data_IF_793760287169
#
_entry.id   IF_793760287169
#
_cell.length_a   1.000
_cell.length_b   1.000
_cell.length_c   1.000
_cell.angle_alpha   90.00
_cell.angle_beta   90.00
_cell.angle_gamma   90.00
#
_symmetry.space_group_name_H-M   'P 1'
#
loop_
_entity.id
_entity.type
_entity.pdbx_description
1 polymer ?
#
# COMPACT_ATOMS: atom_id res chain seq x y z
N UNK A 1 -22.66 5.31 11.41
CA UNK A 1 -22.38 4.09 11.77
C UNK A 1 -21.40 3.62 10.84
N UNK A 2 -20.99 3.54 9.70
CA UNK A 2 -19.69 2.98 9.10
C UNK A 2 -18.25 2.96 10.45
N UNK A 3 -18.42 4.13 11.27
CA UNK A 3 -17.01 3.97 11.45
C UNK A 3 -17.55 3.07 12.85
N UNK A 4 -18.38 3.28 13.91
CA UNK A 4 -18.71 1.68 14.69
C UNK A 4 -18.38 0.21 13.68
N UNK A 5 -19.42 -0.03 12.80
CA UNK A 5 -18.97 -1.20 12.37
C UNK A 5 -17.70 -1.83 12.06
N UNK A 6 -16.74 -0.90 11.69
CA UNK A 6 -15.58 -1.03 11.29
C UNK A 6 -14.18 -1.53 12.48
N UNK A 7 -14.89 -0.66 13.39
CA UNK A 7 -13.89 -0.75 15.52
C UNK A 7 -14.67 -2.16 15.90
N UNK A 8 -16.34 -2.55 15.72
CA UNK A 8 -16.94 -3.80 15.94
C UNK A 8 -16.31 -5.01 15.98
N UNK A 9 -15.49 -4.95 14.53
CA UNK A 9 -15.63 -6.29 14.03
C UNK A 9 -13.88 -6.55 13.79
N UNK A 10 -13.57 -7.69 13.71
CA UNK A 10 -11.72 -8.42 14.30
C UNK A 10 -11.82 -9.22 12.39
N UNK A 11 -10.87 -9.99 12.38
CA UNK A 11 -9.84 -10.80 11.56
C UNK A 11 -11.21 -12.08 11.59
N UNK A 12 -11.30 -12.44 12.08
CA UNK A 12 -12.03 -13.90 12.59
C UNK A 12 -13.80 -13.20 12.53
N UNK A 13 -14.30 -12.31 12.47
CA UNK A 13 -15.80 -12.06 12.12
C UNK A 13 -15.63 -12.09 10.16
N UNK A 14 -14.52 -11.50 9.56
CA UNK A 14 -14.60 -11.53 8.55
C UNK A 14 -13.95 -13.18 7.06
N UNK A 15 -13.29 -13.62 7.65
CA UNK A 15 -12.45 -14.44 7.32
C UNK A 15 -12.01 -16.11 8.03
N UNK A 16 -12.73 -16.78 7.49
CA UNK A 16 -12.03 -18.00 7.75
C UNK A 16 -10.98 -18.69 7.21
N UNK A 17 -9.57 -18.86 8.31
CA UNK A 17 -8.81 -19.57 7.19
C UNK A 17 -9.18 -21.28 6.88
N UNK A 18 -9.96 -22.03 6.08
CA UNK A 18 -10.56 -23.06 6.37
C UNK A 18 -9.78 -23.89 5.55
N UNK A 19 -8.64 -23.13 4.81
CA UNK A 19 -7.47 -24.67 4.64
C UNK A 19 -6.52 -24.83 5.68
N UNK A 20 -6.30 -23.92 6.83
CA UNK A 20 -5.46 -24.52 8.00
C UNK A 20 -6.35 -25.47 8.99
N UNK A 21 -7.86 -25.47 9.08
CA UNK A 21 -8.74 -26.18 9.66
C UNK A 21 -8.37 -27.45 9.03
N UNK A 22 -8.43 -27.71 7.80
CA UNK A 22 -8.36 -28.70 6.90
C UNK A 22 -7.37 -29.63 7.30
N UNK A 23 -5.87 -28.39 6.71
CA UNK A 23 -4.28 -28.59 7.31
C UNK A 23 -4.25 -29.84 8.63
N UNK A 24 -4.76 -28.85 9.30
CA UNK A 24 -4.58 -29.49 10.63
C UNK A 24 -5.77 -30.84 11.07
N UNK A 25 -6.81 -30.36 10.59
CA UNK A 25 -7.76 -31.71 10.90
C UNK A 25 -7.06 -32.78 10.12
N UNK A 26 -6.43 -33.09 8.74
CA UNK A 26 -5.85 -34.11 8.38
C UNK A 26 -4.80 -34.38 8.69
N UNK A 27 -4.20 -33.78 9.52
CA UNK A 27 -2.66 -33.77 10.02
C UNK A 27 -2.96 -34.81 11.33
N UNK A 28 -3.87 -34.27 12.25
CA UNK A 28 -4.30 -35.40 13.27
C UNK A 28 -5.23 -36.53 12.92
N UNK A 29 -5.83 -36.67 11.87
CA UNK A 29 -6.19 -37.89 11.15
C UNK A 29 -5.23 -39.01 11.02
N UNK A 30 -3.78 -38.24 10.15
CA UNK A 30 -2.82 -38.79 9.85
C UNK A 30 -2.40 -39.69 11.39
N UNK A 31 -1.76 -38.73 12.10
CA UNK A 31 -1.15 -39.05 13.19
C UNK A 31 -1.72 -40.29 13.72
N UNK A 32 -3.18 -40.27 13.88
CA UNK A 32 -3.79 -41.22 14.23
C UNK A 32 -3.72 -42.45 13.90
N UNK A 33 -4.22 -42.15 12.82
CA UNK A 33 -3.51 -43.65 11.30
C UNK A 33 -2.45 -44.21 11.56
N UNK A 34 -1.39 -43.33 11.50
CA UNK A 34 0.19 -44.16 12.24
C UNK A 34 0.02 -44.80 13.41
N UNK A 35 -0.69 -44.54 14.06
CA UNK A 35 -0.41 -45.45 15.72
C UNK A 35 -1.11 -46.65 15.22
N UNK A 36 -2.36 -47.24 14.67
CA UNK A 36 -2.71 -48.38 14.04
C UNK A 36 -1.95 -49.09 13.22
N UNK A 37 -0.51 -48.26 12.93
CA UNK A 37 0.31 -48.58 11.51
C UNK A 37 -0.48 -48.82 10.64
N UNK A 38 -1.22 -47.55 9.73
CA UNK A 38 -1.87 -47.61 9.08
C UNK A 38 -2.90 -48.93 8.60
N UNK A 39 -3.35 -49.07 9.93
CA UNK A 39 -4.89 -50.18 10.12
C UNK A 39 -4.15 -51.69 10.15
N UNK A 40 -3.14 -51.73 10.21
CA UNK A 40 -2.70 -53.32 10.31
C UNK A 40 -2.49 -53.86 11.83
N UNK A 41 -3.11 -52.93 13.06
CA UNK A 41 -3.16 -53.06 14.11
C UNK A 41 -4.52 -52.44 14.78
N UNK A 42 -4.95 -53.53 15.07
CA UNK A 42 -6.19 -52.88 16.06
C UNK A 42 -6.16 -52.15 17.35
N UNK A 43 -7.20 -51.39 17.18
CA UNK A 43 -7.38 -50.17 18.40
C UNK A 43 -7.14 -50.77 19.80
N UNK A 44 -7.73 -52.01 20.00
CA UNK A 44 -8.05 -52.90 20.81
C UNK A 44 -6.26 -53.47 21.33
N UNK A 45 -5.48 -53.75 20.34
CA UNK A 45 -4.36 -54.49 20.65
C UNK A 45 -3.08 -53.63 20.42
N UNK A 46 -3.36 -52.31 20.87
CA UNK A 46 -2.55 -51.13 20.95
C UNK A 46 -2.23 -51.35 22.68
N UNK A 47 -0.99 -50.68 23.54
CA UNK A 47 -1.23 -49.82 24.95
C UNK A 47 -2.18 -48.83 25.15
N UNK A 48 -2.65 -48.79 26.54
CA UNK A 48 -3.61 -48.14 26.95
C UNK A 48 -3.17 -46.65 26.55
N UNK A 49 -1.66 -46.23 26.64
CA UNK A 49 -1.03 -44.97 26.60
C UNK A 49 -1.56 -44.57 25.08
N UNK A 50 -1.13 -45.46 24.19
CA UNK A 50 -1.70 -45.06 22.32
C UNK A 50 -3.21 -45.08 22.03
N UNK A 51 -3.78 -45.73 23.00
CA UNK A 51 -4.87 -45.33 22.91
C UNK A 51 -5.52 -44.14 23.17
N UNK A 52 -5.25 -44.08 24.21
CA UNK A 52 -5.73 -42.31 24.84
C UNK A 52 -5.19 -41.65 23.45
N UNK A 53 -3.77 -41.83 23.29
CA UNK A 53 -3.16 -40.65 22.25
C UNK A 53 -4.26 -40.65 20.93
N UNK A 54 -4.59 -42.08 20.21
CA UNK A 54 -5.60 -42.44 18.95
C UNK A 54 -6.67 -42.03 19.49
N UNK A 55 -7.23 -41.70 20.54
CA UNK A 55 -8.65 -41.18 20.73
C UNK A 55 -8.57 -39.49 21.12
N UNK A 56 -7.35 -39.06 21.78
CA UNK A 56 -7.06 -37.92 22.01
C UNK A 56 -7.07 -36.71 20.12
N UNK A 57 -6.11 -37.74 19.53
CA UNK A 57 -5.99 -37.42 18.18
C UNK A 57 -7.61 -37.76 17.30
N UNK A 58 -8.18 -38.10 17.43
CA UNK A 58 -9.04 -38.66 16.95
C UNK A 58 -10.45 -37.68 17.09
N UNK A 59 -9.97 -37.07 18.91
CA UNK A 59 -11.27 -35.93 19.01
C UNK A 59 -10.52 -34.35 18.45
N UNK A 60 -9.48 -34.02 18.85
CA UNK A 60 -9.32 -33.28 18.23
C UNK A 60 -9.03 -32.96 16.59
N UNK A 61 -9.35 -34.01 15.67
CA UNK A 61 -9.41 -33.85 14.82
C UNK A 61 -11.29 -33.79 14.31
N UNK A 62 -12.00 -34.02 15.15
CA UNK A 62 -13.36 -33.75 15.20
C UNK A 62 -13.42 -32.36 15.75
N UNK A 63 -12.93 -31.71 16.94
CA UNK A 63 -12.85 -30.89 17.16
C UNK A 63 -12.36 -29.77 16.14
N UNK A 64 -11.76 -29.74 15.47
CA UNK A 64 -11.15 -28.53 14.37
C UNK A 64 -11.95 -28.58 13.19
N UNK A 65 -12.96 -29.84 12.67
CA UNK A 65 -13.57 -29.66 11.63
C UNK A 65 -14.62 -29.24 12.23
N UNK A 66 -15.51 -29.30 13.29
CA UNK A 66 -16.34 -28.54 14.11
C UNK A 66 -16.28 -26.55 14.51
N UNK A 67 -15.46 -26.60 14.77
CA UNK A 67 -14.89 -25.40 14.75
C UNK A 67 -14.53 -24.85 13.58
N UNK A 68 -14.38 -25.07 12.48
CA UNK A 68 -13.93 -24.95 11.64
C UNK A 68 -15.56 -24.26 10.82
N UNK A 69 -16.63 -25.58 11.11
CA UNK A 69 -17.65 -25.36 10.83
C UNK A 69 -18.63 -23.79 11.14
N UNK A 70 -18.17 -24.02 12.45
CA UNK A 70 -19.07 -23.22 12.92
C UNK A 70 -18.49 -21.25 12.91
N UNK A 71 -17.38 -21.51 12.59
CA UNK A 71 -16.07 -20.18 12.39
C UNK A 71 -17.09 -19.74 11.15
N UNK A 72 -17.40 -21.09 10.09
CA UNK A 72 -17.77 -20.41 8.88
C UNK A 72 -19.12 -20.14 8.75
N UNK A 73 -19.86 -20.75 9.73
CA UNK A 73 -21.36 -20.55 10.41
C UNK A 73 -21.54 -18.51 10.48
N UNK A 74 -20.23 -17.91 11.27
CA UNK A 74 -20.03 -16.67 12.02
C UNK A 74 -20.26 -16.12 10.99
N UNK A 75 -19.17 -15.96 10.22
CA UNK A 75 -18.71 -15.03 8.91
C UNK A 75 -19.69 -15.11 7.98
N UNK A 76 -20.34 -15.83 7.71
CA UNK A 76 -21.66 -15.69 7.03
C UNK A 76 -22.68 -15.21 7.20
N UNK A 77 -22.69 -15.30 8.67
CA UNK A 77 -24.00 -14.44 9.58
C UNK A 77 -23.81 -12.94 9.01
N UNK A 78 -22.50 -12.77 9.60
CA UNK A 78 -21.56 -11.21 9.68
C UNK A 78 -21.60 -10.78 8.28
N UNK A 79 -20.92 -11.80 7.22
CA UNK A 79 -21.60 -11.21 5.48
C UNK A 79 -22.91 -10.91 5.31
N UNK A 80 -23.90 -11.72 5.58
CA UNK A 80 -25.54 -11.33 5.88
C UNK A 80 -25.66 -9.85 6.35
N UNK A 81 -25.35 -9.71 7.87
CA UNK A 81 -25.46 -8.35 8.12
C UNK A 81 -24.78 -7.45 8.03
N UNK A 82 -23.63 -7.70 6.73
CA UNK A 82 -23.13 -6.34 6.14
C UNK A 82 -23.62 -6.01 4.77
N UNK A 83 -24.07 -7.41 4.44
CA UNK A 83 -24.56 -7.22 2.90
C UNK A 83 -26.13 -6.53 3.10
N UNK A 84 -27.01 -6.26 4.25
CA UNK A 84 -27.95 -5.54 4.39
C UNK A 84 -27.66 -4.13 4.23
N UNK A 85 -26.83 -3.84 4.99
CA UNK A 85 -26.42 -2.52 4.97
C UNK A 85 -25.37 -1.74 3.77
N UNK A 86 -24.77 -2.27 2.77
CA UNK A 86 -24.34 -1.81 1.98
C UNK A 86 -24.91 -1.16 0.75
N UNK A 87 -26.32 -1.01 0.66
CA UNK A 87 -26.99 -0.09 -0.13
C UNK A 87 -27.06 1.14 0.88
N UNK A 88 -27.34 1.03 2.37
CA UNK A 88 -27.93 2.40 3.06
C UNK A 88 -26.11 3.36 3.52
N UNK A 89 -25.56 2.82 4.39
CA UNK A 89 -24.23 2.97 4.81
C UNK A 89 -23.52 4.07 4.74
N UNK A 90 -23.38 4.47 3.09
CA UNK A 90 -22.97 5.81 2.57
C UNK A 90 -23.71 6.55 1.86
N UNK A 91 -24.98 6.82 1.73
CA UNK A 91 -26.03 7.24 1.32
C UNK A 91 -26.08 8.67 1.32
N UNK A 92 -26.51 8.99 2.55
CA UNK A 92 -25.96 10.39 3.10
C UNK A 92 -24.81 11.02 3.07
N UNK A 93 -23.42 10.54 2.65
CA UNK A 93 -22.28 10.99 2.50
C UNK A 93 -22.26 12.05 1.41
N UNK A 94 -22.03 13.28 1.92
CA UNK A 94 -22.08 14.56 0.65
C UNK A 94 -20.85 14.51 -0.31
N UNK A 95 -19.77 13.75 0.55
CA UNK A 95 -18.58 13.80 -0.82
C UNK A 95 -18.61 11.63 -1.12
N UNK A 96 -19.75 11.38 -1.57
CA UNK A 96 -19.47 10.32 -1.99
C UNK A 96 -18.33 10.04 -2.97
N UNK A 97 -17.69 10.31 -3.71
CA UNK A 97 -16.22 10.41 -4.35
C UNK A 97 -15.46 10.29 -3.63
N UNK A 98 -15.12 10.42 -2.50
CA UNK A 98 -14.24 10.36 -1.23
C UNK A 98 -14.37 9.20 -0.22
N UNK A 99 -16.01 8.66 -0.48
CA UNK A 99 -15.83 7.26 0.41
C UNK A 99 -14.41 6.63 1.16
N UNK A 100 -14.12 5.36 -0.17
CA UNK A 100 -13.36 4.98 0.25
C UNK A 100 -11.98 5.70 0.82
N UNK A 101 -11.89 6.91 0.25
CA UNK A 101 -10.62 7.52 1.06
C UNK A 101 -10.58 8.01 2.67
N UNK A 102 -11.97 8.54 2.74
CA UNK A 102 -12.11 8.74 4.26
C UNK A 102 -12.21 7.63 5.01
N UNK A 103 -13.10 6.78 4.59
CA UNK A 103 -12.64 5.26 5.44
C UNK A 103 -10.97 4.69 5.32
N UNK A 104 -10.41 4.95 4.62
CA UNK A 104 -8.85 4.70 4.69
C UNK A 104 -8.21 5.85 5.32
N UNK A 105 -8.43 7.13 5.26
CA UNK A 105 -7.16 7.32 6.59
C UNK A 105 -7.98 7.74 7.77
N UNK A 106 -9.75 8.02 8.22
CA UNK A 106 -10.24 8.20 9.51
C UNK A 106 -10.19 6.41 10.64
N UNK A 107 -10.24 5.44 9.31
CA UNK A 107 -10.31 4.01 9.45
C UNK A 107 -9.29 3.34 9.93
N UNK A 108 -8.98 3.18 8.69
CA UNK A 108 -8.05 1.67 8.47
C UNK A 108 -6.51 2.43 8.53
N UNK A 109 -6.18 3.48 8.12
CA UNK A 109 -4.21 3.55 8.64
C UNK A 109 -3.95 3.96 9.74
N UNK A 110 -5.05 4.38 10.52
CA UNK A 110 -5.01 4.45 12.68
C UNK A 110 -5.12 2.98 12.66
N UNK A 111 -5.97 1.64 12.68
CA UNK A 111 -5.70 0.33 12.77
C UNK A 111 -4.71 -0.31 12.22
N UNK A 112 -4.26 -0.32 11.35
CA UNK A 112 -3.32 -1.08 10.52
C UNK A 112 -2.28 -0.95 11.03
N UNK A 113 -1.66 0.27 12.58
CA UNK A 113 -0.64 0.31 12.92
C UNK A 113 -0.53 -0.44 14.58
N UNK A 114 -1.71 -0.66 14.70
CA UNK A 114 -1.73 -1.44 15.84
C UNK A 114 -1.32 -3.10 16.03
N UNK A 115 -1.40 -3.66 14.86
CA UNK A 115 -0.94 -5.51 15.12
C UNK A 115 -0.74 -6.16 13.56
N UNK A 116 -0.03 -7.26 13.51
CA UNK A 116 -0.30 -7.75 12.38
C UNK A 116 -1.84 -8.33 11.70
N UNK A 117 -2.56 -9.00 12.70
CA UNK A 117 -3.67 -9.16 12.67
C UNK A 117 -4.50 -7.98 12.30
N UNK A 118 -4.55 -6.49 12.47
CA UNK A 118 -5.05 -5.72 12.76
C UNK A 118 -4.55 -4.91 10.78
N UNK A 119 -3.52 -5.15 10.37
CA UNK A 119 -3.07 -5.16 9.16
C UNK A 119 -3.73 -5.60 8.46
N UNK A 120 -3.86 -6.83 8.46
CA UNK A 120 -5.05 -8.18 7.40
C UNK A 120 -6.31 -7.92 7.77
N UNK A 121 -6.53 -7.51 8.88
CA UNK A 121 -8.25 -7.42 8.85
C UNK A 121 -8.71 -5.91 8.09
N UNK A 122 -7.91 -5.23 8.03
CA UNK A 122 -7.86 -3.81 7.31
C UNK A 122 -7.59 -3.76 5.83
N UNK A 123 -6.49 -4.86 5.34
CA UNK A 123 -6.69 -5.43 3.64
C UNK A 123 -7.78 -6.35 3.34
N UNK A 124 -8.50 -7.17 4.12
CA UNK A 124 -9.76 -7.97 3.81
C UNK A 124 -11.16 -7.41 4.03
N UNK A 125 -11.01 -6.37 5.06
CA UNK A 125 -12.31 -5.76 5.08
C UNK A 125 -12.71 -4.71 3.92
N UNK A 126 -11.36 -3.94 3.41
CA UNK A 126 -11.33 -3.03 2.20
C UNK A 126 -11.92 -3.85 1.03
N UNK A 127 -11.54 -5.59 0.35
CA UNK A 127 -12.07 -6.33 -0.14
C UNK A 127 -13.59 -6.78 -0.13
N UNK A 128 -13.44 -6.71 1.35
CA UNK A 128 -15.31 -7.30 1.53
C UNK A 128 -16.29 -6.07 1.10
N UNK A 129 -15.43 -5.27 1.45
CA UNK A 129 -16.79 -3.74 0.90
C UNK A 129 -16.72 -3.61 -0.62
N UNK A 130 -15.77 -4.25 -1.53
CA UNK A 130 -15.98 -4.25 -2.59
C UNK A 130 -17.18 -5.56 -2.92
N UNK A 131 -16.73 -6.79 -2.40
CA UNK A 131 -17.39 -8.26 -2.63
C UNK A 131 -18.67 -7.65 -2.29
N UNK A 132 -19.34 -7.06 -1.26
CA UNK A 132 -20.44 -6.90 -1.00
C UNK A 132 -21.10 -5.96 -1.65
N UNK A 133 -20.60 -5.41 -2.29
CA UNK A 133 -21.24 -3.97 -3.66
C UNK A 133 -21.27 -3.03 -2.94
N UNK A 134 -20.70 -2.85 -1.69
CA UNK A 134 -21.38 -1.35 -0.84
C UNK A 134 -21.27 -0.08 -1.54
N UNK A 135 -22.40 0.75 -1.75
CA UNK A 135 -22.87 2.26 -2.37
C UNK A 135 -21.27 2.89 -2.25
N UNK A 136 -20.54 3.34 -3.38
CA UNK A 136 -20.03 4.72 -3.59
C UNK A 136 -18.53 3.90 -3.08
N UNK A 137 -18.33 2.59 -2.70
CA UNK A 137 -16.88 2.35 -1.99
C UNK A 137 -16.58 1.99 -3.80
N UNK A 138 -14.83 3.09 -3.71
CA UNK A 138 -14.28 2.93 -4.94
C UNK A 138 -12.69 1.70 -4.68
N UNK A 139 -12.98 1.10 -5.12
CA UNK A 139 -11.86 0.02 -4.72
C UNK A 139 -10.42 0.46 -5.65
N UNK A 140 -10.75 1.15 -6.86
CA UNK A 140 -9.81 1.36 -7.63
C UNK A 140 -8.95 2.77 -6.90
N UNK A 141 -10.07 3.54 -6.26
CA UNK A 141 -9.14 4.64 -5.51
C UNK A 141 -8.50 4.41 -4.31
N UNK A 142 -9.00 3.52 -3.44
CA UNK A 142 -8.45 2.63 -2.32
C UNK A 142 -7.14 1.81 -2.71
N UNK A 143 -7.03 1.17 -3.64
CA UNK A 143 -5.94 0.56 -4.39
C UNK A 143 -4.83 1.91 -4.73
N UNK A 144 -5.49 2.92 -5.02
CA UNK A 144 -4.15 3.99 -6.04
C UNK A 144 -3.89 4.79 -5.36
N UNK A 145 -4.37 5.10 -3.39
CA UNK A 145 -3.95 5.61 -2.28
C UNK A 145 -3.67 5.43 -1.59
N UNK A 146 -3.81 3.52 -1.21
CA UNK A 146 -3.08 3.03 -0.62
C UNK A 146 -1.56 2.49 -0.90
N UNK A 147 -1.58 2.56 -2.34
CA UNK A 147 0.08 2.35 -3.20
C UNK A 147 1.07 3.91 -2.91
N UNK A 148 0.06 5.11 -3.17
CA UNK A 148 0.57 6.19 -2.77
C UNK A 148 0.90 6.68 -1.42
N UNK A 149 0.62 6.20 -0.55
CA UNK A 149 0.47 6.81 1.01
C UNK A 149 1.30 5.99 1.70
N UNK A 150 1.02 4.71 1.53
CA UNK A 150 1.63 3.56 2.50
C UNK A 150 3.40 3.40 2.39
N UNK A 151 4.11 3.68 1.21
CA UNK A 151 5.64 3.50 1.60
C UNK A 151 5.99 4.82 1.99
N UNK A 152 5.61 6.15 1.60
CA UNK A 152 5.95 7.44 2.59
C UNK A 152 6.04 7.69 4.02
N UNK A 153 4.56 6.87 4.04
CA UNK A 153 4.22 6.55 5.65
C UNK A 153 5.01 5.68 6.62
N UNK A 154 6.05 4.75 5.76
CA UNK A 154 6.43 3.80 6.29
C UNK A 154 8.45 4.40 6.94
N UNK A 155 8.72 5.64 6.21
CA UNK A 155 9.98 6.16 6.35
C UNK A 155 9.75 6.20 7.72
N UNK A 156 8.88 7.68 7.98
CA UNK A 156 9.05 7.79 9.29
C UNK A 156 8.03 6.76 10.10
N UNK A 157 8.30 5.69 10.87
CA UNK A 157 7.45 5.19 11.09
C UNK A 157 8.22 4.19 12.25
N UNK A 158 8.00 3.39 13.28
CA UNK A 158 8.93 2.15 13.61
C UNK A 158 8.84 0.90 13.04
N UNK A 159 10.13 0.39 12.99
CA UNK A 159 10.45 -1.25 12.41
C UNK A 159 9.35 -2.20 12.93
N UNK A 160 8.32 -1.93 13.98
CA UNK A 160 7.48 -3.03 13.82
C UNK A 160 6.23 -2.61 13.32
N UNK A 161 5.67 -1.00 13.15
CA UNK A 161 4.79 -0.95 12.14
C UNK A 161 5.17 -0.34 10.50
N UNK A 162 6.32 -0.28 10.27
CA UNK A 162 6.91 -0.78 8.78
C UNK A 162 6.81 -2.20 8.54
N UNK A 163 6.52 -2.93 9.69
CA UNK A 163 6.43 -4.99 9.13
C UNK A 163 4.64 -4.46 8.65
N UNK A 164 3.74 -4.10 9.86
CA UNK A 164 2.23 -3.82 9.93
C UNK A 164 2.03 -3.11 8.46
N UNK A 165 2.40 -2.11 8.12
CA UNK A 165 2.16 -1.28 6.53
C UNK A 165 2.18 -2.33 5.56
N UNK A 166 3.73 -2.75 5.28
CA UNK A 166 4.03 -3.94 4.41
C UNK A 166 3.13 -5.09 4.59
N UNK A 167 2.91 -5.43 5.71
CA UNK A 167 1.71 -6.61 5.01
C UNK A 167 0.81 -6.17 4.41
N UNK A 168 0.13 -5.21 5.10
CA UNK A 168 -1.53 -4.55 4.65
C UNK A 168 -1.06 -3.90 3.26
N UNK A 169 0.09 -3.16 3.09
CA UNK A 169 0.65 -3.36 1.30
C UNK A 169 0.64 -4.61 0.31
N UNK A 170 1.35 -5.23 1.10
CA UNK A 170 1.14 -6.70 0.69
C UNK A 170 0.36 -7.73 -0.15
N UNK A 171 -0.86 -7.48 0.99
CA UNK A 171 -2.14 -8.02 1.04
C UNK A 171 -2.81 -7.25 -0.06
N UNK A 172 -2.91 -5.96 -0.10
CA UNK A 172 -3.86 -4.95 -1.57
C UNK A 172 -3.22 -5.57 -3.08
N UNK A 173 -1.74 -5.69 -2.53
CA UNK A 173 -0.79 -6.14 -3.98
C UNK A 173 -1.30 -7.41 -4.87
N UNK A 174 -1.23 -8.32 -3.65
CA UNK A 174 -1.91 -9.71 -3.80
C UNK A 174 -3.13 -9.84 -4.43
N UNK A 175 -3.96 -8.86 -4.17
CA UNK A 175 -5.26 -9.29 -4.77
C UNK A 175 -5.22 -8.61 -5.99
N UNK A 176 -4.93 -7.60 -6.26
CA UNK A 176 -4.79 -6.83 -8.03
C UNK A 176 -4.13 -7.71 -8.72
N UNK A 177 -2.93 -8.04 -8.15
CA UNK A 177 -2.32 -9.20 -9.41
C UNK A 177 -2.69 -10.61 -9.33
N UNK A 178 -3.45 -10.92 -8.50
CA UNK A 178 -4.48 -11.66 -8.87
C UNK A 178 -5.43 -11.44 -9.81
N UNK A 179 -6.26 -10.51 -9.93
CA UNK A 179 -7.06 -9.96 -10.96
C UNK A 179 -6.19 -9.70 -12.06
N UNK A 180 -4.88 -9.26 -12.23
CA UNK A 180 -4.38 -9.03 -13.29
C UNK A 180 -3.64 -10.17 -14.38
N UNK A 181 -3.51 -11.13 -13.74
CA UNK A 181 -3.29 -12.45 -13.74
C UNK A 181 -4.65 -13.28 -14.83
N UNK A 182 -5.56 -13.23 -14.07
CA UNK A 182 -6.25 -13.30 -15.13
C UNK A 182 -7.79 -12.84 -15.76
N UNK A 183 -8.21 -12.58 -16.77
CA UNK A 183 -8.64 -11.52 -17.37
C UNK A 183 -10.43 -12.35 -16.94
N UNK A 184 -10.04 -13.00 -17.11
CA UNK A 184 -11.42 -13.67 -16.23
C UNK A 184 -12.27 -13.44 -14.66
N UNK A 185 -11.08 -13.57 -13.49
CA UNK A 185 -11.01 -13.24 -12.45
C UNK A 185 -11.45 -11.87 -12.14
N UNK A 186 -10.43 -10.97 -12.88
CA UNK A 186 -11.29 -9.22 -13.12
C UNK A 186 -12.62 -9.28 -13.72
N UNK A 187 -13.15 -9.81 -14.53
CA UNK A 187 -14.15 -9.44 -14.86
C UNK A 187 -15.64 -10.59 -13.63
N UNK A 188 -15.20 -11.26 -13.08
CA UNK A 188 -16.06 -12.19 -12.03
C UNK A 188 -15.78 -11.35 -10.92
N UNK A 189 -14.68 -10.92 -10.27
CA UNK A 189 -14.53 -10.66 -9.52
C UNK A 189 -14.39 -9.24 -9.11
N UNK A 190 -13.40 -8.05 -10.04
CA UNK A 190 -13.21 -6.89 -9.77
C UNK A 190 -14.29 -6.01 -10.39
N UNK A 191 -14.85 -6.59 -11.81
CA UNK A 191 -16.17 -5.71 -12.58
C UNK A 191 -16.96 -6.22 -12.99
N UNK A 192 -18.00 -7.64 -11.78
CA UNK A 192 -19.24 -7.63 -12.07
C UNK A 192 -20.20 -6.54 -12.25
N UNK A 193 -21.29 -6.81 -12.88
CA UNK A 193 -22.16 -5.54 -13.07
C UNK A 193 -23.10 -5.14 -12.58
N UNK A 194 -23.13 -5.93 -11.19
CA UNK A 194 -23.81 -5.38 -9.64
C UNK A 194 -22.46 -4.59 -8.95
N UNK A 195 -21.34 -4.31 -8.92
CA UNK A 195 -20.55 -4.04 -8.22
C UNK A 195 -19.94 -2.48 -8.67
N UNK A 196 -19.94 -1.62 -7.72
CA UNK A 196 -19.66 0.18 -8.48
C UNK A 196 -17.86 0.20 -7.99
N UNK A 197 -17.24 -0.78 -7.44
CA UNK A 197 -15.69 -0.51 -6.76
C UNK A 197 -14.80 -0.35 -7.94
N UNK A 198 -15.27 -0.55 -9.51
CA UNK A 198 -14.47 -0.32 -10.44
C UNK A 198 -15.15 1.00 -11.38
N UNK A 199 -16.23 1.74 -10.99
CA UNK A 199 -16.77 2.63 -11.57
C UNK A 199 -15.71 3.63 -11.82
N UNK A 200 -15.73 4.78 -13.09
CA UNK A 200 -14.61 5.63 -13.58
C UNK A 200 -15.41 6.74 -12.40
N UNK A 201 -16.77 6.97 -12.51
CA UNK A 201 -17.75 7.75 -11.64
C UNK A 201 -19.23 7.29 -11.25
N UNK A 202 -19.12 7.36 -10.07
CA UNK A 202 -20.40 6.55 -9.70
C UNK A 202 -21.84 7.36 -10.01
N UNK A 203 -22.95 6.47 -10.25
CA UNK A 203 -23.89 7.03 -10.65
C UNK A 203 -25.18 6.35 -10.31
N UNK A 204 -26.39 6.71 -9.78
CA UNK A 204 -27.21 6.34 -9.24
C UNK A 204 -27.60 5.00 -9.53
N UNK A 205 -27.73 4.31 -10.71
CA UNK A 205 -27.51 3.19 -11.09
C UNK A 205 -26.54 2.51 -10.95
N UNK A 206 -26.08 1.52 -10.30
CA UNK A 206 -24.30 0.95 -10.48
C UNK A 206 -23.96 0.20 -11.54
N UNK A 207 -25.12 -0.73 -12.10
CA UNK A 207 -24.94 -1.31 -13.57
C UNK A 207 -24.64 -0.51 -14.73
N UNK A 208 -25.42 0.85 -14.65
CA UNK A 208 -25.33 2.05 -15.80
C UNK A 208 -23.59 2.53 -15.26
N UNK A 209 -23.19 2.62 -14.53
CA UNK A 209 -22.01 3.10 -14.19
C UNK A 209 -20.80 2.67 -15.14
N UNK A 210 -19.98 3.45 -15.84
CA UNK A 210 -19.25 3.20 -16.77
C UNK A 210 -18.11 2.42 -15.79
N UNK A 211 -17.46 1.35 -16.22
CA UNK A 211 -16.57 1.09 -15.60
C UNK A 211 -15.00 0.89 -16.07
N UNK A 212 -13.91 0.73 -15.13
CA UNK A 212 -12.63 0.92 -16.42
C UNK A 212 -12.32 -0.49 -17.08
N UNK A 213 -12.10 -0.74 -17.80
CA UNK A 213 -11.55 -1.47 -19.20
C UNK A 213 -10.24 -2.21 -17.95
N UNK A 214 -10.28 -3.25 -18.47
CA UNK A 214 -8.77 -4.38 -17.63
C UNK A 214 -7.62 -3.69 -18.09
N UNK A 215 -7.50 -3.58 -19.50
CA UNK A 215 -5.99 -3.01 -20.78
C UNK A 215 -5.56 -1.37 -19.41
N UNK A 216 -7.10 -0.88 -19.33
CA UNK A 216 -6.56 0.83 -18.19
C UNK A 216 -6.08 0.27 -16.60
N UNK A 217 -6.68 -0.93 -16.24
CA UNK A 217 -6.59 -1.62 -15.00
C UNK A 217 -5.02 -1.92 -14.69
N UNK A 218 -4.77 -2.63 -15.56
CA UNK A 218 -3.38 -3.13 -15.89
C UNK A 218 -2.27 -1.81 -16.30
N UNK A 219 -2.46 -0.86 -16.86
CA UNK A 219 -2.16 -0.16 -16.87
C UNK A 219 -1.74 1.45 -15.56
N UNK A 220 -2.63 0.97 -14.76
CA UNK A 220 -2.62 1.43 -13.55
C UNK A 220 -2.38 0.72 -12.39
N UNK A 221 -2.01 -0.55 -12.50
CA UNK A 221 -1.37 -1.39 -11.95
C UNK A 221 0.08 -1.21 -12.23
N UNK A 222 0.62 -1.28 -13.20
CA UNK A 222 1.92 -0.75 -13.67
C UNK A 222 2.50 0.60 -12.92
N UNK A 223 1.73 0.99 -13.71
CA UNK A 223 2.03 2.88 -12.83
C UNK A 223 2.07 2.60 -11.58
N UNK A 224 0.76 2.02 -10.70
CA UNK A 224 1.87 1.45 -9.35
C UNK A 224 2.48 0.65 -8.59
N UNK A 225 3.12 0.07 -9.43
CA UNK A 225 4.30 -1.31 -8.99
C UNK A 225 6.18 0.05 -9.54
N UNK A 226 5.30 1.03 -10.77
CA UNK A 226 6.79 1.72 -10.49
C UNK A 226 6.84 2.83 -9.31
N UNK A 227 5.67 3.19 -9.20
CA UNK A 227 5.91 3.98 -7.97
C UNK A 227 5.75 3.73 -6.50
N UNK A 228 5.84 2.19 -6.90
CA UNK A 228 6.05 2.04 -5.30
C UNK A 228 7.88 1.75 -5.43
N UNK A 229 8.02 1.16 -6.60
CA UNK A 229 9.61 1.43 -6.72
C UNK A 229 10.69 2.46 -6.68
N UNK A 230 9.84 3.45 -6.81
CA UNK A 230 10.53 5.25 -7.19
C UNK A 230 10.50 4.97 -5.16
N UNK A 231 9.06 5.62 -4.69
CA UNK A 231 9.25 5.73 -3.56
C UNK A 231 10.30 4.80 -2.70
N UNK A 232 10.62 3.78 -3.19
CA UNK A 232 11.40 2.68 -2.28
C UNK A 232 13.02 2.99 -2.83
N UNK A 233 13.15 3.06 -3.37
CA UNK A 233 14.19 3.56 -4.23
C UNK A 233 14.79 4.95 -3.63
N UNK A 234 14.53 6.09 -4.09
CA UNK A 234 14.53 7.69 -3.16
C UNK A 234 15.05 6.83 -1.17
N UNK A 235 14.74 6.34 -0.84
CA UNK A 235 14.64 5.78 0.51
C UNK A 235 15.38 4.92 1.30
N UNK A 236 15.93 3.88 0.17
CA UNK A 236 16.93 2.73 0.13
C UNK A 236 18.56 4.00 0.24
N UNK A 237 18.09 5.20 -0.50
CA UNK A 237 19.31 5.90 -0.68
C UNK A 237 19.57 7.37 -0.61
N UNK A 238 18.73 7.47 0.59
CA UNK A 238 18.55 8.45 1.74
C UNK A 238 19.52 7.96 2.90
N UNK A 239 19.89 9.59 2.74
CA UNK A 239 20.68 9.71 3.75
C UNK A 239 20.37 9.73 5.21
N UNK A 240 19.23 9.71 5.44
CA UNK A 240 18.61 9.58 7.13
C UNK A 240 18.65 7.66 7.06
N UNK A 241 19.61 7.34 7.93
CA UNK A 241 19.59 5.71 8.07
C UNK A 241 18.04 5.14 8.98
N UNK A 242 16.97 5.86 9.61
CA UNK A 242 16.12 5.39 9.79
C UNK A 242 15.09 5.18 8.39
N UNK A 243 15.21 5.94 7.73
CA UNK A 243 14.24 5.84 6.36
C UNK A 243 14.99 4.61 5.10
N UNK A 244 16.47 4.42 5.15
CA UNK A 244 17.06 3.27 4.64
C UNK A 244 16.57 2.20 5.66
N UNK A 245 16.53 2.13 7.17
CA UNK A 245 16.60 0.79 7.62
C UNK A 245 14.88 0.58 7.64
N UNK A 246 13.86 1.66 7.44
CA UNK A 246 12.68 1.06 7.26
C UNK A 246 12.68 0.57 5.84
N UNK A 247 13.35 1.46 5.03
CA UNK A 247 12.88 0.72 3.78
C UNK A 247 13.54 -0.61 3.35
N UNK A 248 14.92 -1.26 3.80
CA UNK A 248 15.14 -2.67 3.93
C UNK A 248 13.89 -3.32 4.21
N UNK A 249 13.40 -3.03 5.59
CA UNK A 249 12.53 -3.82 6.50
C UNK A 249 11.20 -3.76 5.58
N UNK A 250 10.74 -2.86 4.71
CA UNK A 250 9.73 -2.73 3.42
C UNK A 250 9.52 -3.50 2.31
N UNK A 251 11.46 -3.60 1.78
CA UNK A 251 11.13 -4.39 0.98
C UNK A 251 10.96 -5.76 1.25
N UNK A 252 11.57 -6.09 2.22
CA UNK A 252 11.35 -7.87 3.26
C UNK A 252 10.36 -7.77 2.88
N UNK A 253 9.15 -7.05 3.68
CA UNK A 253 7.86 -7.22 3.41
C UNK A 253 6.86 -7.61 3.07
N UNK A 254 7.45 -6.85 1.58
CA UNK A 254 6.65 -6.91 0.32
C UNK A 254 7.07 -7.68 -0.43
N UNK A 255 8.38 -8.58 -0.49
CA UNK A 255 9.01 -9.69 -1.28
C UNK A 255 7.70 -10.71 -2.29
N UNK A 256 6.54 -10.83 -1.43
CA UNK A 256 5.71 -12.29 -1.53
C UNK A 256 5.24 -11.60 -2.57
N UNK A 257 4.41 -10.13 -2.50
CA UNK A 257 3.22 -9.76 -3.56
C UNK A 257 4.40 -8.44 -4.62
N UNK A 258 5.30 -8.18 -4.47
CA UNK A 258 6.55 -7.35 -4.96
C UNK A 258 8.01 -7.87 -5.13
N UNK A 259 8.57 -7.43 -6.67
CA UNK A 259 8.20 -6.57 -7.42
C UNK A 259 7.04 -7.82 -8.56
N UNK A 260 6.49 -7.02 -9.08
CA UNK A 260 5.97 -7.97 -10.27
C UNK A 260 6.54 -7.49 -11.77
N UNK A 261 6.78 -6.31 -11.91
CA UNK A 261 7.41 -6.39 -13.20
C UNK A 261 9.25 -6.10 -13.40
N UNK A 262 9.75 -6.53 -14.10
CA UNK A 262 11.19 -6.23 -14.43
C UNK A 262 11.73 -4.79 -14.12
N UNK A 263 10.83 -4.02 -14.63
CA UNK A 263 11.07 -2.25 -14.82
C UNK A 263 11.20 -1.91 -13.02
N UNK A 264 10.05 -2.36 -12.67
CA UNK A 264 9.72 -2.29 -11.25
C UNK A 264 11.08 -2.71 -10.35
N UNK A 265 11.06 -3.84 -10.43
CA UNK A 265 12.37 -4.70 -9.43
C UNK A 265 13.42 -4.29 -10.10
N UNK A 266 13.82 -3.70 -10.80
CA UNK A 266 15.41 -3.25 -11.68
C UNK A 266 15.48 -2.28 -11.00
N UNK A 267 14.48 -1.10 -11.05
CA UNK A 267 14.97 0.05 -10.55
C UNK A 267 15.55 -0.23 -8.50
N UNK A 268 14.73 -0.71 -7.62
CA UNK A 268 14.85 -1.14 -6.20
C UNK A 268 16.15 -2.39 -6.41
N UNK A 269 16.63 -2.92 -7.50
CA UNK A 269 17.99 -3.34 -7.37
C UNK A 269 19.21 -2.56 -7.95
N UNK A 270 18.75 -1.97 -8.50
CA UNK A 270 19.80 -0.80 -8.59
C UNK A 270 19.87 0.13 -7.31
N UNK A 271 19.28 0.30 -6.72
CA UNK A 271 19.11 1.44 -5.45
C UNK A 271 19.70 0.11 -4.14
N UNK A 272 19.48 -1.28 -3.92
CA UNK A 272 20.14 -2.35 -2.91
C UNK A 272 21.84 -2.18 -3.62
N UNK A 273 21.56 -1.97 -4.71
CA UNK A 273 23.74 -2.20 -5.47
C UNK A 273 24.17 -0.66 -4.59
N UNK A 274 23.66 0.15 -5.51
CA UNK A 274 24.19 1.55 -4.74
C UNK A 274 23.98 1.61 -3.51
N UNK A 275 23.39 1.08 -2.49
CA UNK A 275 23.23 1.37 -0.77
C UNK A 275 24.48 0.12 -0.18
N UNK A 276 24.66 -1.24 -0.94
CA UNK A 276 25.45 -1.69 -0.22
C UNK A 276 26.72 -1.63 -0.51
N UNK A 277 27.33 -0.43 -1.77
CA UNK A 277 28.62 0.18 -2.10
C UNK A 277 28.72 1.33 -0.52
N UNK A 278 27.62 1.94 -0.72
CA UNK A 278 28.26 3.13 0.49
C UNK A 278 27.97 2.59 1.67
N UNK A 279 27.24 1.54 2.17
CA UNK A 279 27.14 0.87 3.35
C UNK A 279 28.84 0.06 3.73
N UNK A 280 29.21 -0.48 2.08
CA UNK A 280 30.18 -1.09 2.72
C UNK A 280 31.41 -0.24 2.85
N UNK A 281 31.12 0.98 2.55
CA UNK A 281 32.21 1.78 2.49
C UNK A 281 32.57 2.88 3.84
N UNK A 282 31.16 3.43 4.31
CA UNK A 282 31.02 4.61 4.97
C UNK A 282 30.62 4.22 6.78
N UNK A 283 29.16 2.53 6.61
CA UNK A 283 28.91 2.49 7.42
C UNK A 283 29.62 1.61 8.49
N UNK A 284 29.70 1.80 9.79
CA UNK A 284 30.80 0.83 10.57
C UNK A 284 29.62 -0.52 11.43
N UNK A 285 28.57 -0.54 10.98
CA UNK A 285 27.62 -1.44 11.54
C UNK A 285 27.04 -2.62 10.51
N UNK A 286 27.79 -3.48 10.75
CA UNK A 286 27.59 -4.80 10.42
C UNK A 286 26.85 -5.26 9.98
N UNK A 287 25.82 -4.83 10.51
CA UNK A 287 24.07 -5.52 10.51
C UNK A 287 23.31 -4.91 9.76
N UNK A 288 23.27 -3.63 9.37
CA UNK A 288 22.81 -3.53 8.09
C UNK A 288 23.42 -3.73 6.64
N UNK A 289 24.88 -3.83 6.47
CA UNK A 289 25.68 -4.33 5.30
C UNK A 289 25.37 -5.84 5.64
N UNK A 290 24.86 -6.91 6.46
CA UNK A 290 24.33 -8.25 6.27
C UNK A 290 23.32 -8.13 5.52
N UNK A 291 22.07 -6.82 6.52
CA UNK A 291 20.49 -6.83 5.78
C UNK A 291 20.64 -6.75 4.36
N UNK A 292 21.29 -5.73 4.26
CA UNK A 292 21.36 -5.26 2.64
C UNK A 292 21.78 -6.38 1.60
N UNK A 293 23.00 -6.60 2.14
CA UNK A 293 23.66 -8.05 1.42
C UNK A 293 22.80 -9.42 1.24
N UNK A 294 21.69 -9.56 2.34
CA UNK A 294 20.92 -10.59 2.00
C UNK A 294 19.61 -10.12 1.05
N UNK A 295 19.26 -9.05 1.54
CA UNK A 295 18.04 -9.06 0.30
C UNK A 295 18.52 -8.02 -0.95
N UNK A 296 19.71 -8.02 -1.07
CA UNK A 296 20.06 -8.00 -2.64
C UNK A 296 20.28 -9.34 -3.43
N UNK A 297 20.65 -10.09 -2.45
CA UNK A 297 20.83 -11.49 -2.99
C UNK A 297 19.14 -12.19 -3.17
N UNK A 298 18.38 -11.83 -2.34
CA UNK A 298 16.75 -12.21 -2.84
C UNK A 298 16.80 -12.02 -3.85
N UNK A 299 16.64 -10.74 -3.97
CA UNK A 299 16.01 -9.56 -5.47
C UNK A 299 16.91 -10.29 -6.33
N UNK A 300 17.73 -10.72 -6.57
CA UNK A 300 18.38 -11.32 -7.46
C UNK A 300 18.03 -12.67 -8.08
N UNK A 301 17.59 -13.58 -6.93
CA UNK A 301 16.79 -14.81 -7.11
C UNK A 301 15.23 -14.50 -7.86
N UNK A 302 14.88 -13.31 -7.08
CA UNK A 302 13.08 -13.04 -7.56
C UNK A 302 13.34 -12.31 -8.55
N UNK A 303 14.35 -12.09 -9.55
CA UNK A 303 14.62 -11.37 -10.86
C UNK A 303 14.08 -12.01 -11.57
N UNK A 304 14.36 -13.44 -11.82
CA UNK A 304 14.35 -14.43 -12.66
C UNK A 304 12.64 -14.39 -13.39
N UNK A 305 11.99 -14.15 -12.03
CA UNK A 305 10.31 -14.41 -12.27
C UNK A 305 9.44 -13.52 -12.63
N UNK A 306 10.24 -12.19 -12.50
CA UNK A 306 9.79 -10.94 -13.25
C UNK A 306 9.73 -10.74 -14.95
N UNK A 307 8.40 -10.30 -14.86
CA UNK A 307 7.69 -9.80 -16.24
C UNK A 307 8.46 -8.82 -17.10
N UNK A 308 8.80 -8.99 -18.17
CA UNK A 308 9.14 -7.99 -18.70
C UNK A 308 8.07 -7.08 -19.25
N UNK A 309 7.93 -6.07 -19.70
CA UNK A 309 6.63 -5.11 -20.00
C UNK A 309 5.92 -5.65 -20.92
N UNK A 310 6.35 -6.58 -22.19
CA UNK A 310 5.82 -6.72 -23.33
C UNK A 310 4.51 -7.98 -22.70
N UNK A 311 5.21 -9.08 -21.76
CA UNK A 311 4.38 -9.94 -20.92
C UNK A 311 3.47 -9.74 -20.21
N UNK A 312 3.99 -8.51 -18.96
CA UNK A 312 3.00 -8.12 -18.36
C UNK A 312 1.71 -7.17 -18.71
N UNK A 313 2.49 -6.54 -20.17
CA UNK A 313 1.09 -6.39 -21.18
C UNK A 313 -0.16 -7.06 -21.57
N UNK A 314 0.42 -8.66 -21.30
CA UNK A 314 -0.62 -9.44 -22.43
C UNK A 314 -0.36 -9.24 -23.73
N UNK A 315 0.83 -8.62 -24.39
CA UNK A 315 0.57 -7.81 -25.88
C UNK A 315 -0.62 -6.68 -26.26
N UNK A 316 -1.00 -6.28 -24.98
CA UNK A 316 -1.77 -5.07 -25.39
C UNK A 316 -1.49 -3.54 -25.93
N UNK A 317 -1.27 -3.03 -26.98
CA UNK A 317 -0.49 -2.37 -28.03
C UNK A 317 -0.39 -0.78 -27.29
N UNK A 318 -1.48 -0.57 -26.07
CA UNK A 318 -1.12 0.91 -25.27
C UNK A 318 -0.39 0.96 -24.27
N UNK A 319 -0.11 -0.63 -23.79
CA UNK A 319 0.69 -0.87 -22.56
C UNK A 319 2.27 -0.53 -22.56
N UNK A 320 2.46 -1.40 -24.08
CA UNK A 320 3.92 -0.77 -24.67
C UNK A 320 4.39 0.38 -24.97
N UNK A 321 2.97 1.60 -25.19
CA UNK A 321 3.37 2.89 -25.58
C UNK A 321 3.71 3.91 -24.33
N UNK A 322 2.77 3.65 -22.78
CA UNK A 322 2.49 3.60 -21.77
C UNK A 322 3.85 3.54 -21.28
N UNK A 323 4.01 2.01 -21.19
CA UNK A 323 5.98 2.11 -20.37
C UNK A 323 6.85 2.59 -21.04
N UNK A 324 6.89 2.98 -22.58
CA UNK A 324 7.92 3.71 -23.16
C UNK A 324 7.71 5.12 -22.24
N UNK A 325 6.89 5.68 -22.33
CA UNK A 325 6.60 6.71 -21.60
C UNK A 325 7.03 7.00 -20.03
N UNK A 326 6.52 6.12 -19.60
CA UNK A 326 6.94 5.82 -17.93
C UNK A 326 8.47 5.76 -17.60
N UNK A 327 9.10 4.74 -18.61
CA UNK A 327 10.27 4.85 -18.43
C UNK A 327 11.19 5.91 -18.94
N UNK A 328 10.80 6.82 -20.13
CA UNK A 328 11.38 8.26 -20.36
C UNK A 328 11.00 9.22 -18.84
N UNK A 329 9.78 9.48 -18.50
CA UNK A 329 9.59 10.24 -17.36
C UNK A 329 10.42 9.63 -16.42
N UNK A 330 11.14 8.65 -15.76
CA UNK A 330 11.82 8.14 -14.62
C UNK A 330 13.31 8.61 -15.52
N UNK A 331 13.60 8.39 -16.57
CA UNK A 331 15.07 8.60 -16.80
C UNK A 331 15.17 10.19 -17.00
N UNK A 332 14.16 11.07 -16.81
CA UNK A 332 14.07 12.74 -17.21
C UNK A 332 14.22 12.84 -16.00
N UNK A 333 13.66 12.27 -14.91
CA UNK A 333 13.78 12.42 -13.37
C UNK A 333 15.38 12.07 -13.00
N UNK A 334 15.83 11.04 -13.35
CA UNK A 334 17.11 10.84 -13.12
C UNK A 334 18.35 11.43 -13.75
N UNK A 335 18.07 12.08 -14.63
CA UNK A 335 18.55 13.30 -15.30
C UNK A 335 18.80 14.60 -14.67
N UNK A 336 17.55 14.88 -14.36
CA UNK A 336 17.31 16.36 -13.43
C UNK A 336 17.69 16.52 -11.85
N UNK A 337 17.61 15.20 -10.96
CA UNK A 337 19.26 14.75 -9.89
C UNK A 337 20.27 14.76 -10.83
N UNK A 338 20.38 14.41 -11.32
CA UNK A 338 22.25 13.93 -11.47
C UNK A 338 22.80 15.73 -12.07
N UNK A 339 21.94 16.50 -12.94
CA UNK A 339 22.03 17.64 -13.02
C UNK A 339 21.97 18.82 -11.47
N UNK A 340 21.24 18.34 -10.63
CA UNK A 340 21.26 19.56 -9.57
C UNK A 340 22.63 18.77 -8.68
N UNK A 341 23.03 17.92 -8.50
CA UNK A 341 24.77 17.62 -7.57
C UNK A 341 25.76 18.08 -8.55
N UNK A 342 25.86 18.37 -9.71
CA UNK A 342 26.84 18.65 -11.20
C UNK A 342 26.81 20.42 -10.84
N UNK A 343 26.32 21.33 -9.73
CA UNK A 343 26.23 22.72 -10.13
C UNK A 343 27.11 23.05 -8.59
N UNK A 344 27.52 22.22 -7.64
CA UNK A 344 28.26 22.40 -6.54
C UNK A 344 29.79 22.37 -6.13
N UNK A 345 30.46 22.55 -7.52
CA UNK A 345 32.15 22.79 -7.51
C UNK A 345 32.89 23.35 -8.32
N UNK A 346 33.63 24.22 -8.23
CA UNK A 346 34.55 25.13 -8.65
C UNK A 346 33.22 26.81 -8.94
N UNK A 347 33.59 27.55 -8.65
CA UNK A 347 34.98 28.01 -8.65
C UNK A 347 35.50 29.09 -7.19
N UNK A 348 36.76 28.93 -6.72
CA UNK A 348 37.30 29.97 -5.67
C UNK A 348 37.81 30.68 -6.32
N UNK A 349 38.07 32.55 -5.73
CA UNK A 349 39.00 32.84 -4.98
C UNK A 349 40.47 32.94 -5.94
N UNK A 350 41.01 34.60 -5.77
CA UNK A 350 40.29 35.57 -6.29
C UNK A 350 41.75 36.97 -6.65
N UNK A 351 41.04 37.84 -6.85
CA UNK A 351 42.26 39.12 -6.29
C UNK A 351 41.63 40.42 -7.20
N UNK A 352 42.39 41.65 -7.19
CA UNK A 352 42.22 43.17 -7.28
C UNK A 352 43.29 43.61 -7.08
N UNK A 353 43.60 44.62 -8.00
CA UNK A 353 43.76 46.45 -7.61
C UNK A 353 43.36 47.26 -8.27
N UNK A 354 42.37 48.08 -7.51
CA UNK A 354 42.50 49.44 -7.33
C UNK A 354 43.21 50.75 -8.53
N UNK A 355 42.40 51.70 -8.64
CA UNK A 355 42.51 52.79 -8.72
C UNK A 355 41.61 53.98 -9.77
N UNK A 356 41.10 55.04 -9.28
CA UNK A 356 41.06 56.44 -9.64
C UNK A 356 40.53 57.10 -10.63
N UNK A 357 39.69 57.75 -10.83
CA UNK A 357 39.44 59.60 -10.91
C UNK A 357 38.99 59.66 -11.98
N UNK A 358 37.83 60.11 -11.96
CA UNK A 358 36.91 62.18 -12.28
C UNK A 358 36.52 62.13 -13.62
N UNK A 359 35.48 62.92 -13.42
CA UNK A 359 34.39 64.09 -14.46
C UNK A 359 33.33 63.79 -15.29
N UNK A 360 32.38 64.58 -15.13
CA UNK A 360 30.82 64.72 -16.02
C UNK A 360 31.61 65.98 -16.81
N UNK A 361 30.52 67.05 -16.61
CA UNK A 361 29.12 66.58 -17.25
C UNK A 361 28.17 66.84 -18.32
N UNK A 362 27.13 66.76 -18.24
CA UNK A 362 26.33 67.15 -19.47
C UNK A 362 25.40 66.62 -20.67
N UNK A 363 24.34 66.97 -21.11
CA UNK A 363 23.01 68.19 -20.31
C UNK A 363 22.15 68.35 -21.56
N UNK A 364 20.96 68.22 -21.07
CA UNK A 364 19.60 68.38 -21.58
C UNK A 364 18.76 66.99 -22.47
N UNK A 365 17.17 67.30 -22.63
CA UNK A 365 16.45 68.18 -22.68
C UNK A 365 15.25 67.43 -21.79
N UNK A 366 14.41 68.47 -21.77
CA UNK A 366 12.77 67.83 -20.82
C UNK A 366 11.72 67.95 -21.87
N UNK A 367 10.86 67.14 -21.49
CA UNK A 367 9.44 67.68 -21.87
C UNK A 367 8.32 66.97 -21.30
N UNK A 368 7.49 67.97 -20.82
CA UNK A 368 6.28 67.33 -19.72
C UNK A 368 4.91 66.65 -20.57
N UNK A 369 4.43 65.73 -19.87
CA UNK A 369 2.96 66.28 -19.10
C UNK A 369 2.59 65.06 -19.14
N UNK A 370 1.85 64.86 -17.18
CA UNK A 370 0.89 65.50 -16.62
C UNK A 370 -0.76 64.72 -17.32
N UNK A 371 -1.32 63.98 -16.90
CA UNK A 371 -1.75 64.27 -15.27
C UNK A 371 -2.24 62.77 -14.78
N UNK A 372 -2.72 62.55 -13.79
CA UNK A 372 -3.34 63.10 -12.19
C UNK A 372 -3.04 61.68 -11.02
N UNK A 373 -2.48 61.61 -9.99
CA UNK A 373 -3.44 61.94 -8.93
C UNK A 373 -5.20 61.55 -8.71
N UNK A 374 -5.27 60.60 -7.53
CA UNK A 374 -5.38 60.72 -6.43
C UNK A 374 -5.89 59.16 -5.70
N UNK A 375 -4.99 58.46 -4.93
CA UNK A 375 -4.76 58.42 -3.94
C UNK A 375 -5.76 58.00 -2.68
N UNK A 376 -5.55 57.57 -1.76
CA UNK A 376 -6.20 57.80 -0.48
C UNK A 376 -7.75 57.09 -0.57
N UNK A 377 -7.90 55.66 0.46
CA UNK A 377 -8.10 55.77 1.83
C UNK A 377 -7.73 54.89 2.94
N UNK A 378 -6.87 55.01 4.23
CA UNK A 378 -7.91 53.81 5.57
C UNK A 378 -8.57 54.06 5.96
N UNK A 379 -8.85 52.87 6.94
CA UNK A 379 -9.33 53.03 7.93
C UNK A 379 -9.19 52.09 8.66
N UNK A 380 -9.20 52.27 10.05
CA UNK A 380 -8.70 51.47 11.41
C UNK A 380 -10.18 50.92 12.08
N UNK A 381 -10.56 50.00 12.63
CA UNK A 381 -10.87 49.42 13.92
C UNK A 381 -10.93 48.58 14.84
N UNK A 382 -10.93 48.16 16.36
CA UNK A 382 -10.31 47.63 17.06
C UNK A 382 -11.95 46.84 16.86
N UNK A 383 -11.64 45.11 17.52
CA UNK A 383 -12.60 44.56 18.25
C UNK A 383 -12.38 43.08 19.37
N UNK A 384 -12.19 43.14 20.45
CA UNK A 384 -11.53 42.16 20.97
C UNK A 384 -13.19 41.63 21.68
N UNK A 385 -13.43 40.17 21.74
CA UNK A 385 -13.89 39.84 22.63
C UNK A 385 -13.81 37.98 23.05
N UNK A 386 -13.42 37.40 23.77
CA UNK A 386 -13.58 36.12 24.16
C UNK A 386 -14.46 35.75 25.47
N UNK A 387 -15.14 34.77 25.43
CA UNK A 387 -15.87 34.02 26.43
C UNK A 387 -15.07 32.98 26.91
N UNK A 388 -14.81 32.36 28.08
CA UNK A 388 -14.29 31.61 29.04
C UNK A 388 -15.05 30.26 29.29
N UNK A 389 -14.58 29.15 29.38
CA UNK A 389 -15.77 27.84 30.06
C UNK A 389 -16.39 28.20 31.01
N UNK A 390 -17.17 27.61 31.40
CA UNK A 390 -17.42 27.30 33.13
C UNK A 390 -17.73 25.94 32.96
N UNK A 391 -17.89 24.93 34.25
CA UNK A 391 -17.78 23.86 34.43
C UNK A 391 -19.34 24.01 35.33
N UNK A 392 -20.40 23.36 35.72
CA UNK A 392 -21.50 22.57 36.70
C UNK A 392 -21.78 21.54 35.94
N UNK A 393 -21.37 20.30 36.47
CA UNK A 393 -22.35 19.48 37.75
C UNK A 393 -23.69 20.34 38.11
N UNK A 394 -24.65 19.16 37.88
CA UNK A 394 -25.48 18.60 38.60
C UNK A 394 -26.27 17.41 37.24
#
# INVERSE_FOLDING_TARGET
DAYRIFWSLSLYDIHVPSGEYRRLAAAAKADARTLLRDGRVQLSALPPSRRAEHERLTALAAKLSREGEAHEAHVQSVRTALSQLARSLFVDVQEKNKVSLRVLQECMMRRVLHSLEDAAFCARFAFLLHELGFTYWSTIQFVGKVVKEVPPLAFGATRAEVRRLGLFLSLVLSQVEAWRASRKLFAEEAVPETRAGFAIRFVADAAAAPKISFDTFVNNLYNWNNAIADSLADSLLSDDYHATCNAVVLCVALQSAFPSSAAAGGRVLAALETLLVRVTENESRADLRLMVQSLLSQYKRASKSWMQDVDYFHGTKKGGELARDALRSSLARRKAAEGAEGVSSNETADQVPTAALTSGPGSRSRKDSSRHSNDSNHNNNNGHHRPQQQQQQQ
#
